data_IF_082845317525
#
_entry.id   IF_082845317525
#
_cell.length_a   1.000
_cell.length_b   1.000
_cell.length_c   1.000
_cell.angle_alpha   90.00
_cell.angle_beta   90.00
_cell.angle_gamma   90.00
#
_symmetry.space_group_name_H-M   'P 1'
#
loop_
_entity.id
_entity.type
_entity.pdbx_description
1 polymer ?
#
# COMPACT_ATOMS: atom_id res chain seq x y z
N UNK A 1 -81.99 -32.81 -18.37
CA UNK A 1 -81.58 -32.80 -16.94
C UNK A 1 -80.18 -33.12 -16.69
N UNK A 2 -79.45 -32.14 -17.15
CA UNK A 2 -77.68 -32.52 -16.75
C UNK A 2 -77.12 -31.83 -15.96
N UNK A 3 -76.73 -31.92 -14.99
CA UNK A 3 -75.73 -32.14 -14.02
C UNK A 3 -74.29 -32.00 -14.90
N UNK A 4 -73.56 -30.36 -14.21
CA UNK A 4 -72.38 -30.35 -14.79
C UNK A 4 -71.32 -30.27 -13.86
N UNK A 5 -70.04 -31.25 -13.77
CA UNK A 5 -69.88 -31.33 -12.50
C UNK A 5 -68.49 -30.44 -12.83
N UNK A 6 -67.89 -29.04 -12.29
CA UNK A 6 -66.90 -28.48 -12.32
C UNK A 6 -66.02 -28.80 -11.12
N UNK A 7 -64.62 -29.43 -11.73
CA UNK A 7 -63.45 -29.61 -11.44
C UNK A 7 -62.75 -28.18 -10.96
N UNK A 8 -62.65 -28.18 -9.61
CA UNK A 8 -61.98 -26.81 -9.07
C UNK A 8 -60.40 -27.68 -9.14
N UNK A 9 -59.17 -26.95 -10.23
CA UNK A 9 -57.87 -27.06 -9.99
C UNK A 9 -57.36 -26.42 -8.51
N UNK A 10 -56.97 -26.63 -7.52
CA UNK A 10 -55.82 -26.46 -6.74
C UNK A 10 -54.70 -26.02 -7.34
N UNK A 11 -54.31 -25.04 -7.37
CA UNK A 11 -52.69 -25.01 -8.20
C UNK A 11 -51.88 -24.35 -6.97
N UNK A 12 -51.20 -25.63 -6.19
CA UNK A 12 -50.00 -25.25 -5.16
C UNK A 12 -49.10 -24.43 -5.77
N UNK A 13 -48.79 -23.02 -4.94
CA UNK A 13 -47.39 -22.56 -5.11
C UNK A 13 -47.04 -23.23 -4.41
N UNK A 14 -46.01 -23.54 -4.92
CA UNK A 14 -44.53 -23.74 -3.96
C UNK A 14 -44.02 -22.55 -4.07
N UNK A 15 -43.76 -21.92 -2.71
CA UNK A 15 -42.71 -21.03 -2.49
C UNK A 15 -41.29 -21.75 -1.76
N UNK A 16 -40.74 -21.47 -3.22
CA UNK A 16 -39.44 -22.20 -2.70
C UNK A 16 -38.45 -20.68 -1.68
N UNK A 17 -38.27 -20.96 -0.37
CA UNK A 17 -37.77 -20.71 0.15
C UNK A 17 -36.27 -20.37 0.20
N UNK A 18 -35.69 -19.93 -0.70
CA UNK A 18 -34.44 -19.70 -0.58
C UNK A 18 -33.90 -19.70 0.58
N UNK A 19 -33.26 -20.36 1.67
CA UNK A 19 -32.78 -19.88 2.95
C UNK A 19 -31.29 -19.43 1.83
N UNK A 20 -31.16 -18.50 2.20
CA UNK A 20 -29.57 -17.36 2.03
C UNK A 20 -28.66 -18.23 2.94
N UNK A 21 -27.93 -19.57 3.37
CA UNK A 21 -26.91 -19.46 4.28
C UNK A 21 -26.17 -18.55 4.26
N UNK A 22 -25.95 -18.22 5.70
CA UNK A 22 -25.38 -16.58 5.63
C UNK A 22 -23.74 -16.85 5.19
N UNK A 23 -23.22 -16.48 4.45
CA UNK A 23 -22.05 -16.33 3.55
C UNK A 23 -21.10 -16.85 5.03
N UNK A 24 -20.18 -18.11 5.11
CA UNK A 24 -19.51 -18.19 5.88
C UNK A 24 -18.30 -17.32 5.90
N UNK A 25 -18.06 -16.32 7.31
CA UNK A 25 -17.15 -15.48 7.19
C UNK A 25 -15.77 -15.97 6.80
N UNK A 26 -15.08 -15.33 5.67
CA UNK A 26 -14.01 -16.10 5.03
C UNK A 26 -12.92 -15.71 6.01
N UNK A 27 -12.26 -16.85 6.45
CA UNK A 27 -11.37 -16.41 7.56
C UNK A 27 -10.83 -15.41 7.62
N UNK A 28 -10.40 -14.46 8.10
CA UNK A 28 -10.00 -12.97 7.86
C UNK A 28 -8.40 -13.14 7.52
N UNK A 29 -7.68 -13.28 6.82
CA UNK A 29 -6.16 -13.02 6.50
C UNK A 29 -5.76 -12.14 7.98
N UNK A 30 -4.85 -12.01 8.40
CA UNK A 30 -4.31 -11.44 9.46
C UNK A 30 -3.67 -10.67 8.48
N UNK A 31 -3.75 -8.88 9.13
CA UNK A 31 -3.02 -7.50 8.17
C UNK A 31 -1.57 -7.82 8.45
N UNK A 32 -0.89 -7.69 7.27
CA UNK A 32 0.43 -8.10 6.72
C UNK A 32 1.23 -6.57 7.20
N UNK A 33 2.86 -6.47 7.44
CA UNK A 33 2.93 -5.35 7.70
C UNK A 33 4.73 -5.41 7.09
N UNK A 34 4.36 -4.05 6.47
CA UNK A 34 6.02 -3.61 5.57
C UNK A 34 6.63 -2.56 6.20
N UNK A 35 7.66 -1.87 5.84
CA UNK A 35 8.53 -0.70 5.87
C UNK A 35 8.83 -0.14 4.71
N UNK A 36 9.03 1.09 4.49
CA UNK A 36 9.25 1.93 3.13
C UNK A 36 11.07 1.99 3.57
N UNK A 37 11.56 1.92 2.27
CA UNK A 37 13.01 2.50 2.43
C UNK A 37 13.57 2.55 1.11
N UNK A 38 13.61 3.98 0.56
CA UNK A 38 14.22 4.30 -0.15
C UNK A 38 15.43 4.20 -1.05
N UNK A 39 15.67 2.97 -1.22
CA UNK A 39 16.63 2.06 -1.78
C UNK A 39 17.37 2.37 -2.94
N UNK A 40 18.16 4.07 -3.16
CA UNK A 40 18.80 4.51 -4.18
C UNK A 40 18.35 5.74 -4.36
N UNK A 41 17.49 6.08 -3.45
CA UNK A 41 16.76 7.63 -3.42
C UNK A 41 16.98 8.29 -1.96
N UNK A 42 16.99 9.69 -2.21
CA UNK A 42 17.21 10.52 -1.40
C UNK A 42 18.45 10.42 0.12
N UNK A 43 19.73 9.84 -1.00
CA UNK A 43 20.48 9.24 0.35
C UNK A 43 20.59 8.36 0.98
N UNK A 44 19.44 7.54 0.93
CA UNK A 44 19.10 5.99 1.31
C UNK A 44 19.90 5.07 0.40
N UNK A 45 20.98 4.30 0.48
CA UNK A 45 21.60 3.64 -0.35
C UNK A 45 21.26 2.00 0.38
N UNK A 46 21.23 0.97 -0.50
CA UNK A 46 21.12 -0.79 -0.30
C UNK A 46 22.60 -1.04 0.26
N UNK A 47 23.17 -0.88 1.61
CA UNK A 47 24.38 -0.77 2.22
C UNK A 47 24.23 -1.92 2.81
N UNK A 48 25.52 -2.77 3.37
CA UNK A 48 25.30 -3.65 4.26
C UNK A 48 24.91 -3.79 5.40
N UNK A 49 24.79 -2.33 5.67
CA UNK A 49 24.26 -1.83 7.12
C UNK A 49 22.56 -1.75 7.07
N UNK A 50 21.75 -1.53 5.77
CA UNK A 50 20.60 -1.47 5.24
C UNK A 50 19.88 -2.71 5.34
N UNK A 51 20.67 -4.01 4.79
CA UNK A 51 20.82 -5.34 4.43
C UNK A 51 20.92 -5.98 6.40
N UNK A 52 21.67 -5.62 7.22
CA UNK A 52 21.71 -6.70 8.29
C UNK A 52 20.54 -5.97 9.00
N UNK A 53 19.86 -4.78 9.09
CA UNK A 53 18.65 -4.72 9.62
C UNK A 53 17.58 -5.40 9.09
N UNK A 54 17.85 -5.31 7.33
CA UNK A 54 16.59 -6.18 7.31
C UNK A 54 16.35 -7.57 7.35
N UNK A 55 17.75 -8.10 7.47
CA UNK A 55 17.96 -9.83 7.94
C UNK A 55 17.55 -9.58 9.44
N UNK A 56 17.54 -8.49 10.03
CA UNK A 56 16.95 -9.13 11.86
C UNK A 56 15.73 -8.73 11.51
N UNK A 57 14.85 -7.84 10.62
CA UNK A 57 13.34 -7.90 10.86
C UNK A 57 12.75 -9.22 10.38
N UNK A 58 13.57 -10.08 9.32
CA UNK A 58 13.29 -11.17 8.94
C UNK A 58 13.34 -12.20 9.41
N UNK A 59 13.87 -11.75 10.52
CA UNK A 59 14.48 -13.01 11.55
C UNK A 59 13.18 -12.93 12.57
N UNK A 60 12.47 -12.02 12.28
CA UNK A 60 11.58 -11.76 13.77
C UNK A 60 9.85 -12.62 12.34
N UNK A 61 10.07 -12.41 11.54
CA UNK A 61 8.74 -12.84 10.49
C UNK A 61 8.77 -12.41 9.33
N UNK A 62 7.47 -12.67 8.14
CA UNK A 62 7.77 -12.23 7.33
C UNK A 62 7.09 -10.61 7.39
N UNK A 63 7.86 -10.40 6.13
CA UNK A 63 7.41 -8.64 6.14
C UNK A 63 7.17 -8.13 4.58
N UNK A 64 6.90 -7.04 4.15
CA UNK A 64 6.63 -6.26 2.76
C UNK A 64 8.07 -5.16 2.98
N UNK A 65 8.58 -4.74 1.90
CA UNK A 65 9.15 -3.48 1.84
C UNK A 65 8.97 -2.82 0.84
N UNK A 66 8.64 -1.50 1.03
CA UNK A 66 8.55 -0.87 -0.19
C UNK A 66 9.53 0.23 -0.17
N UNK A 67 9.37 0.16 -1.67
CA UNK A 67 11.03 1.09 -2.33
C UNK A 67 10.60 1.71 -3.75
N UNK A 68 11.07 2.60 -4.22
CA UNK A 68 11.17 3.33 -5.17
C UNK A 68 12.13 2.57 -6.80
N UNK A 69 11.56 2.19 -7.34
CA UNK A 69 12.26 1.88 -8.31
C UNK A 69 12.17 2.40 -9.66
N UNK A 70 13.44 2.77 -9.73
CA UNK A 70 13.86 4.04 -10.72
C UNK A 70 15.12 3.72 -11.73
N UNK A 71 15.86 2.90 -10.91
CA UNK A 71 16.97 3.04 -11.96
C UNK A 71 17.48 1.40 -11.76
N UNK A 72 16.67 0.61 -12.62
CA UNK A 72 17.16 -0.84 -12.38
C UNK A 72 18.78 -1.41 -12.46
N UNK A 73 19.55 -0.75 -12.14
CA UNK A 73 20.95 -1.12 -11.93
C UNK A 73 21.11 -1.16 -10.71
N UNK A 74 20.08 -0.49 -10.08
CA UNK A 74 20.27 -0.51 -8.14
C UNK A 74 19.07 -1.69 -8.21
N UNK A 75 18.02 -1.39 -8.51
CA UNK A 75 16.45 -2.11 -8.43
C UNK A 75 16.80 -3.22 -8.66
N UNK A 76 17.59 -4.36 -9.44
CA UNK A 76 17.49 -5.24 -9.91
C UNK A 76 18.10 -6.06 -8.84
N UNK A 77 19.22 -6.10 -8.64
CA UNK A 77 20.25 -6.72 -7.25
C UNK A 77 19.51 -6.56 -5.99
N UNK A 78 18.80 -5.29 -5.69
CA UNK A 78 17.93 -5.25 -4.70
C UNK A 78 16.96 -6.29 -4.36
N UNK A 79 16.04 -5.82 -5.52
CA UNK A 79 14.89 -7.01 -5.62
C UNK A 79 15.36 -8.35 -5.59
N UNK A 80 16.40 -8.74 -6.10
CA UNK A 80 16.86 -10.28 -6.11
C UNK A 80 17.08 -10.68 -4.55
N UNK A 81 17.87 -9.66 -3.99
CA UNK A 81 18.26 -10.07 -2.70
C UNK A 81 16.91 -9.71 -1.76
N UNK A 82 16.30 -9.09 -1.47
CA UNK A 82 14.84 -9.30 -0.95
C UNK A 82 14.41 -11.07 -1.11
N UNK A 83 14.00 -10.95 -2.76
CA UNK A 83 13.56 -12.35 -2.62
C UNK A 83 14.14 -13.80 -2.05
N UNK A 84 15.95 -13.61 -2.20
CA UNK A 84 16.56 -14.36 -1.43
C UNK A 84 16.33 -14.36 -0.07
N UNK A 85 15.91 -13.40 -0.06
CA UNK A 85 15.59 -13.48 2.17
C UNK A 85 14.19 -13.81 2.25
N UNK A 86 13.38 -13.64 1.58
CA UNK A 86 12.13 -14.17 1.41
C UNK A 86 11.29 -12.98 2.31
N UNK A 87 11.75 -11.60 1.68
CA UNK A 87 11.21 -10.49 1.93
C UNK A 87 10.18 -10.23 0.90
N UNK A 88 9.35 -9.70 1.08
CA UNK A 88 7.92 -9.42 -0.48
C UNK A 88 8.35 -7.88 -0.95
N UNK A 89 8.59 -7.08 -1.82
CA UNK A 89 8.80 -6.09 -2.55
C UNK A 89 7.26 -5.80 -3.12
N UNK A 90 6.82 -4.43 -2.52
CA UNK A 90 6.20 -3.48 -2.90
C UNK A 90 7.11 -2.31 -3.92
N UNK A 91 6.77 -2.84 -5.32
CA UNK A 91 7.63 -2.00 -6.01
C UNK A 91 7.15 -0.34 -6.47
N UNK A 92 7.19 0.30 -6.06
CA UNK A 92 6.83 2.03 -6.34
C UNK A 92 7.49 2.59 -7.47
N UNK A 93 6.66 2.54 -8.67
CA UNK A 93 7.06 3.45 -10.03
C UNK A 93 6.43 4.57 -10.05
N UNK A 94 7.17 5.41 -9.22
CA UNK A 94 7.05 6.94 -9.29
C UNK A 94 7.28 7.66 -10.54
N UNK A 95 6.16 8.58 -10.79
CA UNK A 95 6.13 9.40 -11.69
C UNK A 95 5.07 10.78 -11.82
N UNK A 96 6.51 12.02 -11.65
CA UNK A 96 6.09 13.31 -11.09
C UNK A 96 5.42 14.09 -12.34
N UNK A 97 5.25 13.75 -13.37
CA UNK A 97 5.58 14.99 -14.69
C UNK A 97 4.31 14.49 -15.46
N UNK A 98 3.23 15.34 -15.84
CA UNK A 98 2.11 15.41 -16.35
C UNK A 98 2.06 15.23 -17.85
N UNK A 99 3.30 15.29 -18.45
CA UNK A 99 4.44 14.74 -19.63
C UNK A 99 4.47 13.00 -19.77
N UNK A 100 3.59 12.11 -19.87
CA UNK A 100 3.70 10.55 -20.06
C UNK A 100 4.63 10.39 -21.16
N UNK A 101 5.08 10.78 -21.92
CA UNK A 101 5.67 10.33 -23.35
C UNK A 101 7.03 9.50 -22.91
N UNK A 102 7.51 9.43 -22.13
CA UNK A 102 8.39 8.58 -21.76
C UNK A 102 8.05 7.09 -20.59
N UNK A 103 6.76 7.65 -19.89
CA UNK A 103 6.24 6.13 -18.93
C UNK A 103 6.18 4.67 -19.34
N UNK A 104 5.78 4.43 -20.38
CA UNK A 104 5.61 3.32 -21.21
C UNK A 104 6.81 2.58 -21.23
N UNK A 105 8.26 3.52 -21.98
CA UNK A 105 9.11 2.48 -21.82
C UNK A 105 9.97 2.59 -20.86
N UNK A 106 9.72 3.65 -19.52
CA UNK A 106 10.24 3.78 -18.22
C UNK A 106 9.56 2.50 -17.32
N UNK A 107 8.37 2.16 -17.34
CA UNK A 107 7.40 0.99 -16.79
C UNK A 107 7.69 -0.63 -17.49
N UNK A 108 7.96 -0.40 -18.73
CA UNK A 108 8.82 -1.99 -19.51
C UNK A 108 10.39 -2.07 -18.64
N UNK A 109 11.03 -1.07 -18.53
CA UNK A 109 12.68 -1.24 -18.45
C UNK A 109 12.62 -1.75 -16.78
N UNK A 110 12.07 -1.19 -16.14
CA UNK A 110 11.87 -1.47 -14.56
C UNK A 110 11.39 -3.04 -14.53
N UNK A 111 9.85 -3.15 -15.58
CA UNK A 111 9.65 -4.74 -15.01
C UNK A 111 10.50 -5.75 -15.80
N UNK A 112 11.24 -5.25 -16.86
CA UNK A 112 12.21 -6.55 -17.63
C UNK A 112 13.23 -6.80 -16.84
N UNK A 113 13.56 -5.57 -15.95
CA UNK A 113 14.74 -5.78 -15.04
C UNK A 113 14.63 -6.86 -13.71
N UNK A 114 13.15 -6.47 -12.88
CA UNK A 114 13.09 -7.00 -11.76
C UNK A 114 11.87 -8.24 -12.04
N UNK A 115 11.30 -8.93 -13.16
CA UNK A 115 10.21 -9.32 -13.04
C UNK A 115 9.81 -10.33 -11.91
N UNK A 116 10.55 -10.66 -11.21
CA UNK A 116 10.19 -11.44 -9.93
C UNK A 116 9.37 -10.62 -8.89
N UNK A 117 9.05 -9.67 -9.31
CA UNK A 117 8.60 -8.24 -7.59
C UNK A 117 7.44 -9.30 -8.02
N UNK A 118 6.58 -9.15 -6.41
CA UNK A 118 5.25 -9.77 -7.03
C UNK A 118 4.06 -8.97 -6.57
N UNK A 119 4.66 -7.50 -6.54
CA UNK A 119 3.46 -6.45 -6.35
C UNK A 119 4.18 -4.74 -6.88
N UNK A 120 3.36 -4.17 -7.85
CA UNK A 120 3.69 -3.31 -8.40
C UNK A 120 2.88 -1.63 -8.15
N UNK A 121 3.21 -0.90 -7.10
CA UNK A 121 2.43 0.94 -6.98
C UNK A 121 2.84 1.46 -8.12
N UNK A 122 1.48 1.65 -8.42
CA UNK A 122 1.59 3.24 -9.99
C UNK A 122 1.75 4.35 -9.55
N UNK A 123 2.32 4.95 -9.66
CA UNK A 123 2.59 6.73 -9.03
C UNK A 123 2.28 6.59 -7.31
N UNK A 124 3.10 8.09 -7.21
CA UNK A 124 2.89 8.34 -5.41
C UNK A 124 2.22 9.78 -5.63
N UNK A 125 1.41 9.81 -4.55
CA UNK A 125 0.07 10.98 -4.35
C UNK A 125 0.33 11.79 -5.69
N UNK A 126 -0.70 11.10 -6.88
CA UNK A 126 -0.88 11.91 -8.38
C UNK A 126 -1.78 12.84 -8.25
N UNK A 127 -2.45 12.90 -6.73
CA UNK A 127 -3.36 13.90 -6.48
C UNK A 127 -2.59 15.41 -6.55
N UNK A 128 -1.61 15.40 -5.83
CA UNK A 128 -0.67 16.43 -5.05
C UNK A 128 0.22 17.18 -6.21
N UNK A 129 0.40 18.70 -5.31
CA UNK A 129 0.78 19.51 -6.50
C UNK A 129 2.55 19.43 -6.04
N UNK A 130 2.84 19.41 -5.11
CA UNK A 130 4.41 19.66 -4.54
C UNK A 130 5.20 18.41 -5.36
N UNK A 131 5.43 17.11 -5.85
CA UNK A 131 5.51 16.54 -6.70
C UNK A 131 5.78 17.14 -8.25
N UNK A 132 5.40 18.10 -8.66
CA UNK A 132 5.07 18.63 -10.15
C UNK A 132 3.59 18.16 -10.26
N UNK A 133 2.58 17.68 -9.59
CA UNK A 133 1.23 17.23 -10.41
C UNK A 133 -0.16 18.49 -9.93
N UNK A 134 -1.20 18.29 -10.04
CA UNK A 134 -2.08 16.90 -10.16
C UNK A 134 -1.72 16.24 -11.12
N UNK A 135 -1.72 15.10 -11.58
CA UNK A 135 -1.99 14.26 -12.33
C UNK A 135 -3.36 14.12 -12.85
N UNK A 136 -3.95 14.62 -14.16
CA UNK A 136 -5.84 14.25 -14.35
C UNK A 136 -5.70 12.68 -13.94
N UNK A 137 -6.90 13.00 -14.06
CA UNK A 137 -7.22 11.46 -13.75
C UNK A 137 -7.69 10.41 -14.59
N UNK A 138 -7.41 11.13 -16.13
CA UNK A 138 -7.90 10.44 -17.44
C UNK A 138 -6.34 10.37 -18.04
N UNK A 139 -5.38 11.21 -17.14
CA UNK A 139 -4.15 10.63 -17.67
C UNK A 139 -3.53 9.56 -16.76
N UNK A 140 -3.71 9.37 -15.42
CA UNK A 140 -3.49 8.48 -14.88
C UNK A 140 -4.16 6.94 -14.98
N UNK A 141 -5.32 6.73 -15.70
CA UNK A 141 -5.79 5.42 -15.61
C UNK A 141 -5.42 5.37 -17.35
N UNK A 142 -4.91 6.33 -17.58
CA UNK A 142 -3.92 5.69 -18.87
C UNK A 142 -2.28 5.01 -18.56
N UNK A 143 -1.86 5.66 -17.69
CA UNK A 143 -0.84 5.24 -17.42
C UNK A 143 -0.96 3.55 -16.80
N UNK A 144 -2.41 3.45 -16.22
CA UNK A 144 -2.18 2.27 -15.40
C UNK A 144 -2.79 1.81 -16.52
N UNK A 145 -3.51 1.67 -17.15
CA UNK A 145 -3.77 0.45 -18.10
C UNK A 145 -2.58 -0.03 -19.23
N UNK A 146 -1.48 0.76 -18.94
CA UNK A 146 -0.57 0.92 -20.12
C UNK A 146 0.58 -0.40 -18.87
N UNK A 147 0.62 -0.08 -17.50
CA UNK A 147 1.45 -0.53 -16.43
C UNK A 147 0.68 -2.34 -16.46
N UNK A 148 -0.35 -2.01 -16.31
CA UNK A 148 -1.27 -3.31 -16.28
C UNK A 148 -0.76 -3.75 -17.11
N UNK A 149 -0.55 -3.67 -18.70
CA UNK A 149 -0.72 -4.46 -19.57
C UNK A 149 0.68 -5.19 -19.55
N UNK A 150 1.54 -4.37 -18.83
CA UNK A 150 3.28 -4.41 -19.31
C UNK A 150 3.46 -5.80 -17.98
N UNK A 151 3.04 -5.60 -16.79
CA UNK A 151 3.03 -6.36 -15.81
C UNK A 151 2.95 -7.29 -15.85
N UNK A 152 1.05 -7.73 -16.06
CA UNK A 152 0.77 -8.80 -16.61
C UNK A 152 1.36 -9.55 -17.37
N UNK A 153 1.74 -8.95 -18.68
CA UNK A 153 2.65 -9.97 -19.60
C UNK A 153 3.89 -10.51 -19.01
N UNK A 154 4.19 -10.08 -17.84
CA UNK A 154 5.95 -10.24 -17.74
C UNK A 154 5.52 -11.47 -16.52
N UNK A 155 4.45 -11.06 -15.55
CA UNK A 155 4.32 -11.64 -14.50
C UNK A 155 2.43 -11.60 -14.24
N UNK A 156 1.79 -12.77 -14.76
CA UNK A 156 0.71 -12.33 -14.29
C UNK A 156 -0.34 -12.79 -13.41
N UNK A 157 0.94 -13.63 -12.20
CA UNK A 157 0.17 -13.29 -10.69
C UNK A 157 0.79 -11.88 -9.66
N UNK A 158 1.44 -10.88 -10.68
CA UNK A 158 1.80 -9.93 -9.73
C UNK A 158 0.73 -9.18 -9.32
N UNK A 159 0.76 -8.35 -8.36
CA UNK A 159 -0.30 -7.45 -7.82
C UNK A 159 -0.09 -6.43 -8.59
N UNK A 160 -1.17 -5.61 -8.68
CA UNK A 160 -0.96 -4.03 -8.96
C UNK A 160 -1.93 -3.15 -7.86
N UNK A 161 -1.19 -2.34 -6.97
CA UNK A 161 -2.04 -1.14 -6.59
C UNK A 161 -1.84 0.21 -6.77
N UNK A 162 -2.62 0.73 -6.36
CA UNK A 162 -3.04 2.39 -6.64
C UNK A 162 -4.14 3.03 -5.99
N UNK A 163 -4.39 4.54 -6.09
CA UNK A 163 -3.38 5.08 -6.91
C UNK A 163 -2.47 5.95 -5.79
N UNK A 164 -2.10 5.40 -4.52
CA UNK A 164 -1.33 5.89 -3.58
C UNK A 164 -1.81 7.80 -2.97
N UNK A 165 -3.21 7.58 -3.04
CA UNK A 165 -3.59 8.85 -2.93
C UNK A 165 -3.74 9.12 -0.99
N UNK A 166 -3.26 10.13 -0.76
CA UNK A 166 -3.88 11.08 0.93
C UNK A 166 -4.82 10.79 1.35
N UNK A 167 -5.32 10.34 2.02
CA UNK A 167 -6.62 10.11 3.23
C UNK A 167 -7.42 11.25 3.49
N UNK A 168 -7.18 12.24 2.53
CA UNK A 168 -7.41 13.59 2.26
C UNK A 168 -9.10 14.04 1.57
N UNK A 169 -9.17 14.98 1.65
CA UNK A 169 -10.71 15.40 1.27
C UNK A 169 -10.11 15.07 -0.62
N UNK A 170 -9.24 15.90 -0.90
CA UNK A 170 -8.96 15.71 -2.19
C UNK A 170 -8.33 14.56 -2.79
N UNK A 171 -7.61 13.50 -1.82
CA UNK A 171 -7.42 12.10 -2.39
C UNK A 171 -8.58 11.34 -2.62
N UNK A 172 -9.86 11.78 -1.32
CA UNK A 172 -10.84 10.81 -1.59
C UNK A 172 -11.78 10.84 -2.96
N UNK A 173 -11.54 12.60 -3.19
CA UNK A 173 -12.27 13.23 -4.25
C UNK A 173 -11.72 12.72 -5.79
N UNK A 174 -10.34 11.92 -6.03
CA UNK A 174 -9.06 11.38 -6.94
C UNK A 174 -9.95 10.12 -6.70
N UNK A 175 -9.59 9.64 -6.24
CA UNK A 175 -9.78 8.40 -6.37
C UNK A 175 -11.22 7.78 -6.58
N UNK A 176 -12.25 8.94 -5.83
CA UNK A 176 -13.50 8.66 -6.56
C UNK A 176 -13.76 8.73 -7.56
N UNK A 177 -13.00 10.09 -8.79
CA UNK A 177 -13.22 9.83 -10.18
C UNK A 177 -12.03 8.55 -10.56
N UNK A 178 -11.28 8.47 -10.21
CA UNK A 178 -11.13 6.58 -10.93
C UNK A 178 -11.55 5.66 -10.98
N UNK A 179 -12.36 5.95 -9.59
CA UNK A 179 -13.11 4.24 -9.53
C UNK A 179 -14.11 4.48 -10.93
N UNK A 180 -15.23 5.89 -11.02
CA UNK A 180 -16.05 6.30 -11.84
C UNK A 180 -15.85 6.13 -13.27
N UNK A 181 -13.87 5.65 -13.84
CA UNK A 181 -13.54 5.60 -14.68
C UNK A 181 -13.07 4.06 -15.11
N UNK A 182 -13.48 3.37 -14.11
CA UNK A 182 -12.94 1.84 -14.10
C UNK A 182 -11.75 1.68 -13.02
N UNK A 183 -10.57 2.30 -12.66
CA UNK A 183 -9.77 1.96 -12.12
C UNK A 183 -9.60 0.76 -10.93
N UNK A 184 -10.85 -0.06 -10.35
CA UNK A 184 -10.98 -1.79 -9.77
C UNK A 184 -10.70 -2.81 -10.99
N UNK A 185 -10.56 -2.05 -12.06
CA UNK A 185 -10.66 -3.61 -12.79
C UNK A 185 -8.89 -3.70 -13.32
N UNK A 186 -8.41 -2.65 -13.06
CA UNK A 186 -6.51 -2.93 -13.22
C UNK A 186 -5.87 -3.37 -12.16
N UNK A 187 -6.68 -2.80 -10.94
CA UNK A 187 -6.15 -3.11 -9.90
C UNK A 187 -6.60 -4.37 -9.13
N UNK A 188 -5.47 -4.70 -7.83
CA UNK A 188 -5.62 -5.44 -6.76
C UNK A 188 -5.88 -5.11 -5.45
N UNK A 189 -5.46 -4.17 -5.27
CA UNK A 189 -5.26 -3.24 -4.00
C UNK A 189 -5.72 -1.94 -4.18
N UNK A 190 -6.07 -1.34 -2.95
CA UNK A 190 -6.39 0.34 -3.21
C UNK A 190 -4.94 0.52 -2.24
N UNK A 191 -4.31 1.49 -2.75
CA UNK A 191 -3.24 2.41 -2.17
C UNK A 191 -3.49 3.43 -1.40
N UNK A 192 -3.41 3.80 -0.10
CA UNK A 192 -3.58 4.84 0.80
C UNK A 192 -2.16 5.32 1.32
N UNK A 193 -2.26 6.55 1.48
CA UNK A 193 -1.18 7.39 2.71
C UNK A 193 -2.11 7.80 4.01
N UNK A 194 -1.93 7.58 5.12
CA UNK A 194 -2.77 7.83 5.97
C UNK A 194 -1.40 8.42 7.20
N UNK A 195 -1.66 9.99 7.06
CA UNK A 195 -0.91 10.30 8.52
C UNK A 195 -2.19 11.28 9.29
N UNK A 196 -1.60 10.73 10.39
CA UNK A 196 -2.70 11.89 11.36
C UNK A 196 -2.51 12.85 11.76
N UNK A 197 -1.57 14.16 11.19
CA UNK A 197 -1.62 15.32 11.10
C UNK A 197 -2.25 15.99 9.68
N UNK A 198 -2.75 15.06 8.93
CA UNK A 198 -3.97 15.71 8.49
C UNK A 198 -5.13 16.10 8.83
N UNK A 199 -5.48 17.11 9.34
CA UNK A 199 -6.57 17.69 10.01
C UNK A 199 -8.17 17.05 8.79
N UNK A 200 -8.00 16.57 8.39
CA UNK A 200 -8.76 15.80 7.44
C UNK A 200 -9.09 14.68 7.08
N UNK A 201 -8.36 13.88 8.06
CA UNK A 201 -8.19 12.33 7.83
C UNK A 201 -9.75 11.54 7.68
N UNK A 202 -9.61 11.26 6.47
CA UNK A 202 -10.97 10.45 5.93
C UNK A 202 -10.72 9.16 5.18
N UNK A 203 -10.40 8.31 5.81
CA UNK A 203 -10.22 6.98 6.14
C UNK A 203 -11.67 6.17 5.75
N UNK A 204 -12.44 6.63 6.30
CA UNK A 204 -14.03 6.61 6.14
C UNK A 204 -14.54 6.79 5.55
N UNK A 205 -14.21 7.53 4.58
CA UNK A 205 -14.53 8.53 3.17
C UNK A 205 -13.84 7.48 1.95
N UNK A 206 -12.34 7.24 2.36
CA UNK A 206 -12.13 5.76 1.54
C UNK A 206 -12.69 5.29 1.49
N UNK A 207 -13.17 3.82 2.78
CA UNK A 207 -13.55 2.81 2.91
C UNK A 207 -15.20 3.27 2.06
N UNK A 208 -16.18 4.13 2.18
CA UNK A 208 -17.33 4.22 1.80
C UNK A 208 -16.90 4.13 -0.09
N UNK A 209 -16.31 4.87 -0.28
CA UNK A 209 -16.30 4.77 -2.24
C UNK A 209 -15.40 3.91 -2.75
N UNK A 210 -14.42 2.82 -1.88
CA UNK A 210 -14.43 1.52 -2.20
C UNK A 210 -15.31 0.60 -2.07
N UNK A 211 -16.27 0.32 -0.58
CA UNK A 211 -17.64 -0.13 -0.49
C UNK A 211 -16.60 -1.25 -0.63
N UNK A 212 -15.61 -1.87 0.05
CA UNK A 212 -15.15 -3.37 0.16
C UNK A 212 -14.89 -3.78 -1.06
N UNK A 213 -14.92 -3.51 -2.05
CA UNK A 213 -14.52 -4.12 -3.68
C UNK A 213 -13.16 -4.11 -3.96
N UNK A 214 -12.54 -3.92 -2.88
CA UNK A 214 -11.09 -4.19 -3.45
C UNK A 214 -10.18 -3.97 -1.72
N UNK A 215 -9.22 -4.73 -1.17
CA UNK A 215 -8.22 -4.34 0.33
C UNK A 215 -7.90 -3.06 0.19
N UNK A 216 -7.89 -2.30 1.36
CA UNK A 216 -6.78 -1.33 1.68
C UNK A 216 -5.30 -1.57 1.80
N UNK A 217 -4.45 -1.29 0.86
CA UNK A 217 -3.04 -1.01 1.30
C UNK A 217 -2.79 0.26 1.84
N UNK A 218 -2.20 0.44 3.18
CA UNK A 218 -1.87 1.70 3.65
C UNK A 218 -0.33 1.94 3.24
N UNK A 219 -0.41 2.26 1.88
CA UNK A 219 0.92 1.96 2.01
C UNK A 219 2.41 3.24 2.10
N UNK A 220 1.63 4.13 3.14
CA UNK A 220 2.85 4.93 3.77
C UNK A 220 2.01 5.61 5.05
N UNK A 221 2.73 5.51 6.09
CA UNK A 221 1.83 5.54 7.43
C UNK A 221 2.85 5.78 8.73
N UNK A 222 2.93 6.56 9.39
CA UNK A 222 4.41 6.74 10.37
C UNK A 222 4.21 7.93 11.37
N UNK A 223 4.82 8.06 12.17
CA UNK A 223 5.50 9.10 13.60
C UNK A 223 6.79 8.99 13.36
N UNK A 224 6.56 11.46 13.21
CA UNK A 224 8.04 11.53 13.42
C UNK A 224 8.43 11.61 14.60
N UNK A 225 9.92 11.42 14.99
CA UNK A 225 10.50 11.56 16.21
C UNK A 225 11.14 13.06 16.60
N UNK A 226 11.11 14.14 16.09
CA UNK A 226 10.97 15.83 15.40
C UNK A 226 10.50 16.30 17.23
N UNK A 227 11.37 16.58 17.76
CA UNK A 227 10.53 16.94 19.28
C UNK A 227 9.45 17.73 19.66
N UNK A 228 9.20 18.37 18.46
CA UNK A 228 7.30 19.10 18.66
C UNK A 228 6.60 17.80 18.91
N UNK A 229 7.26 16.56 18.31
CA UNK A 229 6.21 15.63 18.02
C UNK A 229 6.13 14.43 19.21
N UNK A 230 6.93 14.73 19.88
CA UNK A 230 6.60 14.00 21.34
C UNK A 230 8.15 12.59 21.00
N UNK A 231 8.80 13.16 20.30
CA UNK A 231 10.14 11.99 20.33
C UNK A 231 9.83 10.54 19.92
N UNK A 232 10.32 9.69 20.44
CA UNK A 232 10.90 8.37 20.19
C UNK A 232 9.47 8.01 20.83
N UNK A 233 9.03 7.99 22.12
CA UNK A 233 7.88 7.96 22.64
C UNK A 233 6.92 7.76 22.30
N UNK A 234 6.74 8.85 21.42
CA UNK A 234 5.40 9.23 20.60
C UNK A 234 5.37 8.15 19.49
N UNK A 235 6.22 8.27 18.65
CA UNK A 235 6.49 6.91 18.03
C UNK A 235 6.47 5.64 18.11
N UNK A 236 6.56 5.23 19.23
CA UNK A 236 6.01 3.93 20.12
C UNK A 236 4.74 3.72 20.30
N UNK A 237 4.04 4.77 21.29
CA UNK A 237 2.75 4.70 20.85
C UNK A 237 1.89 5.52 19.55
N UNK A 238 2.21 5.36 18.34
CA UNK A 238 1.46 5.30 17.73
C UNK A 238 1.52 4.13 17.02
N UNK A 239 2.69 2.83 16.91
CA UNK A 239 3.11 1.96 16.70
C UNK A 239 1.84 0.71 17.42
N UNK A 240 1.97 0.74 18.49
CA UNK A 240 0.99 0.36 19.58
C UNK A 240 -0.22 0.63 19.28
N UNK A 241 -0.82 2.14 19.09
CA UNK A 241 -2.21 2.05 18.69
C UNK A 241 -2.72 2.13 17.61
N UNK A 242 -2.11 2.13 16.33
CA UNK A 242 -2.59 1.94 15.16
C UNK A 242 -2.21 0.02 14.25
N UNK A 243 -0.85 -0.25 14.88
CA UNK A 243 -0.59 -1.87 14.60
C UNK A 243 -1.22 -2.90 15.23
N UNK A 244 -1.74 -2.51 16.26
CA UNK A 244 -2.50 -3.84 17.36
C UNK A 244 -3.28 -4.70 16.37
N UNK A 245 -3.13 -6.00 16.03
CA UNK A 245 -4.25 -6.95 15.21
C UNK A 245 -5.38 -6.88 15.46
N UNK A 246 -5.31 -6.77 17.18
CA UNK A 246 -6.60 -7.17 17.45
C UNK A 246 -7.64 -5.55 18.00
N UNK A 247 -6.92 -4.39 17.53
CA UNK A 247 -7.63 -3.44 18.50
C UNK A 247 -6.90 -1.80 17.71
N UNK A 248 -5.80 -2.26 17.17
CA UNK A 248 -5.36 -1.03 16.26
C UNK A 248 -6.08 -0.63 15.40
N UNK A 249 -6.32 0.62 15.33
CA UNK A 249 -6.83 2.06 14.33
C UNK A 249 -6.69 1.15 12.71
N UNK A 250 -5.54 0.70 12.70
CA UNK A 250 -5.63 0.26 11.14
C UNK A 250 -5.70 -1.14 11.33
N UNK A 251 -5.01 -1.78 11.92
CA UNK A 251 -4.38 -3.29 11.62
C UNK A 251 -5.43 -4.08 12.05
N UNK A 252 -6.78 -3.72 12.95
CA UNK A 252 -7.76 -4.60 13.35
C UNK A 252 -9.08 -3.83 12.50
N UNK A 253 -8.41 -3.06 11.38
CA UNK A 253 -9.88 -3.02 10.41
C UNK A 253 -9.81 -3.79 9.29
N UNK A 254 -10.95 -4.59 8.85
CA UNK A 254 -10.73 -5.56 8.33
C UNK A 254 -10.79 -5.42 6.46
N UNK A 255 -10.83 -4.15 6.32
CA UNK A 255 -10.51 -3.84 4.72
C UNK A 255 -9.17 -3.30 4.57
N UNK A 256 -8.34 -3.28 6.27
CA UNK A 256 -6.77 -3.04 5.35
C UNK A 256 -6.04 -4.73 5.64
N UNK A 257 -5.36 -4.72 4.35
CA UNK A 257 -4.64 -5.59 4.02
C UNK A 257 -3.27 -5.59 4.31
N UNK A 258 -2.24 -4.78 4.10
CA UNK A 258 -1.33 -4.44 4.53
C UNK A 258 -1.10 -2.93 4.93
N UNK A 259 -0.05 -2.92 5.73
CA UNK A 259 0.56 -1.26 6.57
C UNK A 259 1.76 -1.31 6.33
N UNK A 260 2.03 -0.45 5.49
CA UNK A 260 3.38 0.22 5.51
C UNK A 260 4.48 1.20 6.74
N UNK A 261 5.15 1.15 7.23
CA UNK A 261 5.65 2.08 8.11
C UNK A 261 6.59 2.81 7.22
N UNK A 262 5.85 4.47 7.30
CA UNK A 262 7.20 5.10 7.01
C UNK A 262 8.27 5.58 7.98
N UNK A 263 9.50 5.63 8.22
CA UNK A 263 10.07 4.24 7.32
C UNK A 263 11.10 3.74 8.34
N UNK A 264 11.93 2.91 7.02
CA UNK A 264 13.12 2.70 8.03
C UNK A 264 14.46 3.09 8.65
N UNK A 265 14.80 3.72 7.65
CA UNK A 265 15.83 5.03 8.20
C UNK A 265 15.55 6.60 7.68
N UNK A 266 15.60 7.25 9.22
CA UNK A 266 15.32 8.79 9.00
C UNK A 266 16.15 9.17 7.68
N UNK A 267 15.63 9.30 6.48
CA UNK A 267 15.95 10.30 5.52
C UNK A 267 16.82 11.71 5.81
N UNK A 268 18.02 12.24 5.06
CA UNK A 268 18.21 13.17 4.85
C UNK A 268 17.94 14.19 3.88
N UNK A 269 16.26 14.82 4.07
CA UNK A 269 15.58 15.33 3.31
C UNK A 269 16.48 16.96 3.03
N UNK A 270 16.80 17.30 1.75
CA UNK A 270 17.64 18.40 1.58
C UNK A 270 16.77 19.31 2.13
N UNK A 271 15.67 19.73 2.03
CA UNK A 271 14.55 20.67 2.06
C UNK A 271 14.65 21.08 4.09
N UNK A 272 14.75 20.14 4.45
CA UNK A 272 15.08 20.32 6.19
C UNK A 272 16.27 20.99 6.62
N UNK A 273 16.90 21.24 5.50
CA UNK A 273 18.36 22.42 5.96
C UNK A 273 19.50 21.31 6.59
N UNK A 274 19.78 20.01 5.92
CA UNK A 274 20.40 18.93 6.57
C UNK A 274 19.92 18.57 7.73
N UNK A 275 18.87 18.44 8.12
CA UNK A 275 18.11 17.86 9.11
C UNK A 275 17.95 16.63 8.95
N UNK A 276 17.76 15.15 9.45
CA UNK A 276 16.67 14.21 9.67
C UNK A 276 15.37 14.61 9.96
N UNK A 277 14.39 13.76 8.90
CA UNK A 277 12.66 13.86 9.01
C UNK A 277 12.53 12.76 10.59
N UNK A 278 13.39 12.08 11.06
CA UNK A 278 12.75 11.53 12.25
C UNK A 278 11.54 10.59 12.22
N UNK A 279 11.52 10.51 10.72
CA UNK A 279 10.02 9.20 10.60
C UNK A 279 10.81 7.51 11.10
N UNK A 280 12.02 7.44 10.20
CA UNK A 280 12.61 5.96 10.56
C UNK A 280 12.43 5.22 11.82
N UNK A 281 12.70 4.28 11.80
CA UNK A 281 12.56 3.27 12.26
C UNK A 281 13.98 3.14 13.29
N UNK A 282 14.91 3.33 12.59
CA UNK A 282 16.63 3.61 12.02
C UNK A 282 16.85 4.95 12.54
N UNK A 283 18.13 5.56 12.87
CA UNK A 283 18.27 6.31 12.93
C UNK A 283 19.26 6.65 11.40
N UNK A 284 19.32 7.63 10.66
CA UNK A 284 20.06 7.88 9.21
C UNK A 284 21.11 9.06 9.41
N UNK A 285 21.54 9.61 8.37
CA UNK A 285 22.12 9.01 7.30
C UNK A 285 23.00 8.06 7.08
N UNK A 286 24.20 8.63 6.89
CA UNK A 286 25.73 8.36 6.91
C UNK A 286 25.68 6.53 7.41
N UNK A 287 24.69 6.07 7.11
CA UNK A 287 23.95 4.41 7.15
C UNK A 287 24.64 3.78 8.42
N UNK A 288 24.39 4.51 9.73
CA UNK A 288 24.62 4.26 10.81
C UNK A 288 23.58 3.26 11.10
N UNK A 289 21.81 3.41 11.05
CA UNK A 289 21.11 2.45 11.35
C UNK A 289 21.02 2.10 12.75
N UNK A 290 21.33 2.59 13.53
CA UNK A 290 20.92 2.60 15.07
C UNK A 290 19.91 2.49 15.19
N UNK A 291 19.11 1.55 15.82
CA UNK A 291 17.68 1.45 15.97
C UNK A 291 17.46 2.07 17.45
N UNK A 292 15.94 3.03 16.64
CA UNK A 292 15.33 4.01 17.54
C UNK A 292 14.60 2.70 18.86
N UNK A 293 13.94 3.24 19.92
CA UNK A 293 13.07 2.96 20.58
C UNK A 293 11.79 1.93 20.13
N UNK A 294 11.17 2.39 19.21
CA UNK A 294 9.99 1.93 18.01
C UNK A 294 10.52 0.93 17.12
N UNK A 295 11.99 0.62 17.04
CA UNK A 295 12.33 -0.40 16.08
C UNK A 295 11.86 -2.05 16.70
N UNK A 296 11.81 -2.21 18.08
CA UNK A 296 11.85 -3.29 18.59
C UNK A 296 10.58 -3.46 18.56
N UNK A 297 9.29 -2.86 18.88
CA UNK A 297 7.83 -2.68 18.85
C UNK A 297 7.08 -2.92 17.70
N UNK A 298 7.85 -2.60 16.20
CA UNK A 298 7.14 -3.20 15.04
C UNK A 298 7.79 -4.04 14.40
N UNK A 299 9.31 -4.62 15.05
CA UNK A 299 9.78 -5.83 15.09
C UNK A 299 9.18 -6.38 15.80
N UNK A 300 8.64 -6.67 16.95
CA UNK A 300 7.74 -7.68 17.60
C UNK A 300 6.19 -7.83 16.92
N UNK A 301 5.76 -7.13 15.97
CA UNK A 301 4.50 -7.59 15.39
C UNK A 301 4.55 -7.93 14.01
N UNK A 302 5.74 -8.04 13.65
CA UNK A 302 6.51 -9.59 12.54
C UNK A 302 6.41 -11.15 13.08
N UNK A 303 6.71 -11.17 14.47
CA UNK A 303 6.50 -12.50 15.51
C UNK A 303 5.53 -13.32 15.29
N UNK A 304 4.27 -12.12 14.93
CA UNK A 304 2.71 -13.01 15.85
C UNK A 304 2.23 -13.54 14.40
#
# INVERSE_FOLDING_TARGET
>A
MTSSVRSQLCALCLVALCFMLPATAAERRPTEFGVCFHHGAYGDEYTPAAAAVLDDLRSAGKFWIRGDFQDPAKDAPFAADMQRKGIQVLALLPWYSTDTSGWQAYVKKQVAATPTVPAWEITNEPEMTWWGGPIPAATYMNMLREAHAIVKAANKDARLVGPAVGATSEGVAYLQALIDMGLLEFIDGISVHYYVFHESLQLAEVKRVVAGRKPLWITETGWTTADQEGGEQAQRAYIRSHYDRTRGILAADPAVAVIFNYELNDEHHPALAGKDDGWGLTYGPEGAFGKKAAYDDFKKLLAR
#
